data_IF_107312446421
#
_entry.id   IF_107312446421
#
_cell.length_a   1.000
_cell.length_b   1.000
_cell.length_c   1.000
_cell.angle_alpha   90.00
_cell.angle_beta   90.00
_cell.angle_gamma   90.00
#
_symmetry.space_group_name_H-M   'P 1'
#
loop_
_entity.id
_entity.type
_entity.pdbx_description
1 polymer ?
#
# COMPACT_ATOMS: atom_id res chain seq x y z
N UNK A 1 -11.90 11.37 26.77
CA UNK A 1 -12.52 9.89 26.71
C UNK A 1 -13.50 9.79 25.48
N UNK A 2 -12.40 8.84 24.49
CA UNK A 2 -12.86 8.72 23.59
C UNK A 2 -13.15 7.09 23.05
N UNK A 3 -14.42 6.64 23.01
CA UNK A 3 -15.00 5.72 22.80
C UNK A 3 -14.31 4.64 21.99
N UNK A 4 -13.77 2.89 22.35
CA UNK A 4 -13.11 2.33 21.43
C UNK A 4 -14.74 1.70 20.18
N UNK A 5 -15.01 2.35 19.22
CA UNK A 5 -15.46 1.59 18.27
C UNK A 5 -15.02 0.65 17.88
N UNK A 6 -16.37 -0.61 18.13
CA UNK A 6 -15.87 -2.19 17.71
C UNK A 6 -15.43 -2.19 16.88
N UNK A 7 -14.85 -2.84 15.88
CA UNK A 7 -14.24 -3.08 14.33
C UNK A 7 -14.63 -4.68 14.56
N UNK A 8 -16.16 -5.18 13.75
CA UNK A 8 -16.18 -6.70 13.32
C UNK A 8 -15.42 -6.77 12.57
N UNK A 9 -14.61 -8.38 13.07
CA UNK A 9 -13.81 -8.64 11.94
C UNK A 9 -13.86 -10.63 11.44
N UNK A 10 -14.37 -10.92 10.96
CA UNK A 10 -14.28 -12.31 10.60
C UNK A 10 -12.91 -12.85 10.39
N UNK A 11 -12.26 -13.66 11.60
CA UNK A 11 -10.93 -14.17 10.99
C UNK A 11 -11.03 -15.63 10.55
N UNK A 12 -10.40 -15.50 9.25
CA UNK A 12 -10.12 -17.05 8.64
C UNK A 12 -9.47 -18.32 9.34
N UNK A 13 -8.63 -17.60 10.59
CA UNK A 13 -7.65 -18.60 10.87
C UNK A 13 -6.83 -18.16 12.12
N UNK A 14 -6.99 -19.13 13.22
CA UNK A 14 -6.41 -17.92 14.58
C UNK A 14 -7.35 -16.96 15.35
N UNK A 15 -6.94 -16.35 16.50
CA UNK A 15 -7.95 -15.44 17.33
C UNK A 15 -7.84 -14.07 16.84
N UNK A 16 -6.88 -13.61 15.79
CA UNK A 16 -6.48 -12.47 15.12
C UNK A 16 -6.05 -11.47 16.68
N UNK A 17 -6.49 -11.70 17.67
CA UNK A 17 -5.39 -10.92 18.88
C UNK A 17 -4.10 -10.75 18.99
N UNK A 18 -3.41 -10.92 18.09
CA UNK A 18 -1.61 -11.39 17.74
C UNK A 18 -1.46 -9.77 16.83
N UNK A 19 -2.44 -10.06 15.41
CA UNK A 19 -2.75 -8.97 14.90
C UNK A 19 -3.17 -7.11 15.31
N UNK A 20 -4.03 -8.02 16.48
CA UNK A 20 -4.68 -6.70 16.14
C UNK A 20 -3.87 -5.90 17.45
N UNK A 21 -2.75 -6.93 18.59
CA UNK A 21 -1.91 -6.54 19.69
C UNK A 21 -0.61 -5.69 19.19
N UNK A 22 -0.33 -6.47 17.92
CA UNK A 22 0.55 -6.04 17.65
C UNK A 22 0.18 -4.55 16.21
N UNK A 23 -0.74 -4.16 15.77
CA UNK A 23 -1.23 -3.03 15.25
C UNK A 23 -0.94 -2.10 15.78
N UNK A 24 -1.58 -2.23 17.13
CA UNK A 24 -1.54 -1.39 18.61
C UNK A 24 -0.30 -0.81 19.09
N UNK A 25 0.85 -1.07 18.63
CA UNK A 25 2.02 -1.80 19.19
C UNK A 25 2.44 -0.51 18.22
N UNK A 26 2.35 -0.49 17.09
CA UNK A 26 3.40 0.07 16.15
C UNK A 26 3.05 1.77 15.78
N UNK A 27 1.84 2.21 16.60
CA UNK A 27 1.62 3.87 16.68
C UNK A 27 1.03 3.75 15.22
N UNK A 28 -0.03 4.97 15.42
CA UNK A 28 -0.98 5.36 13.85
C UNK A 28 -0.14 5.31 12.70
N UNK A 29 -0.54 4.23 11.54
CA UNK A 29 0.34 4.96 10.28
C UNK A 29 -0.19 6.17 9.90
N UNK A 30 1.18 6.81 8.94
CA UNK A 30 1.22 8.10 8.86
C UNK A 30 2.01 8.42 7.42
N UNK A 31 1.37 9.10 6.18
CA UNK A 31 1.58 9.17 5.38
C UNK A 31 3.13 9.55 4.62
N UNK A 32 4.08 9.68 6.13
CA UNK A 32 5.39 9.91 6.04
C UNK A 32 6.00 8.22 5.56
N UNK A 33 5.29 7.55 6.27
CA UNK A 33 5.53 6.04 6.33
C UNK A 33 5.32 5.92 5.22
N UNK A 34 4.27 5.95 4.39
CA UNK A 34 3.44 5.74 2.97
C UNK A 34 4.95 6.35 1.98
N UNK A 35 4.86 7.70 2.07
CA UNK A 35 6.44 8.09 1.38
C UNK A 35 7.51 7.10 1.25
N UNK A 36 8.08 6.57 2.76
CA UNK A 36 9.17 5.70 2.81
C UNK A 36 9.18 4.40 2.07
N UNK A 37 7.94 3.93 1.93
CA UNK A 37 7.53 2.75 1.33
C UNK A 37 7.87 3.21 -0.39
N UNK A 38 7.50 3.92 -0.59
CA UNK A 38 7.93 4.50 -2.19
C UNK A 38 9.26 4.33 -2.38
N UNK A 39 9.82 5.18 -1.34
CA UNK A 39 11.15 5.37 -1.63
C UNK A 39 11.91 4.38 -1.50
N UNK A 40 11.77 3.03 -0.81
CA UNK A 40 12.27 1.60 -0.23
C UNK A 40 11.37 0.80 -2.19
N UNK A 41 10.64 0.80 -2.78
CA UNK A 41 10.22 0.39 -3.60
C UNK A 41 11.70 0.54 -4.86
N UNK A 42 11.79 2.03 -5.04
CA UNK A 42 12.62 2.55 -5.81
C UNK A 42 14.25 1.83 -5.39
N UNK A 43 14.39 2.05 -4.35
CA UNK A 43 15.85 1.06 -3.99
C UNK A 43 15.62 -0.32 -4.49
N UNK A 44 14.28 -0.99 -4.53
CA UNK A 44 14.55 -2.63 -4.44
C UNK A 44 14.51 -2.57 -6.22
N UNK A 45 14.48 -1.87 -6.98
CA UNK A 45 14.05 -1.83 -8.30
C UNK A 45 15.47 -1.78 -8.79
N UNK A 46 16.44 -0.94 -8.04
CA UNK A 46 18.34 -0.24 -8.37
C UNK A 46 18.65 -1.66 -7.59
N UNK A 47 18.49 -2.26 -7.18
CA UNK A 47 18.93 -3.65 -6.74
C UNK A 47 18.43 -5.10 -7.47
N UNK A 48 17.58 -4.63 -8.25
CA UNK A 48 17.01 -5.89 -9.31
C UNK A 48 17.42 -5.54 -10.52
N UNK A 49 17.92 -4.22 -10.84
CA UNK A 49 18.15 -3.79 -12.19
C UNK A 49 20.26 -4.10 -11.88
N UNK A 50 20.66 -4.57 -11.01
CA UNK A 50 21.93 -4.81 -10.47
C UNK A 50 22.14 -6.45 -10.40
N UNK A 51 21.04 -6.95 -9.99
CA UNK A 51 21.18 -8.04 -9.78
C UNK A 51 20.86 -9.16 -11.07
N UNK A 52 22.19 -10.08 -10.97
CA UNK A 52 22.56 -10.97 -12.37
C UNK A 52 21.55 -12.29 -12.29
N UNK A 53 21.27 -13.13 -11.40
CA UNK A 53 20.57 -13.82 -11.20
C UNK A 53 19.02 -13.68 -11.80
N UNK A 54 18.73 -14.13 -12.93
CA UNK A 54 17.37 -14.26 -13.37
C UNK A 54 15.81 -13.98 -12.15
N UNK A 55 16.45 -15.14 -11.46
CA UNK A 55 14.94 -15.65 -10.14
C UNK A 55 15.35 -14.29 -9.16
N UNK A 56 16.15 -13.82 -8.85
CA UNK A 56 16.09 -12.99 -7.65
C UNK A 56 16.24 -11.81 -8.12
N UNK A 57 16.26 -11.59 -9.53
CA UNK A 57 15.97 -10.38 -10.32
C UNK A 57 14.59 -10.27 -10.34
N UNK A 58 13.62 -11.55 -11.14
CA UNK A 58 12.54 -11.44 -10.83
C UNK A 58 11.54 -11.07 -9.33
N UNK A 59 12.25 -12.11 -8.73
CA UNK A 59 11.30 -11.40 -7.39
C UNK A 59 11.49 -10.01 -6.50
N UNK A 60 13.14 -9.52 -6.96
CA UNK A 60 13.04 -8.04 -6.83
C UNK A 60 12.07 -7.32 -7.38
N UNK A 61 11.88 -7.50 -8.62
CA UNK A 61 10.78 -6.44 -9.50
C UNK A 61 9.68 -7.04 -8.70
N UNK A 62 9.42 -7.75 -8.82
CA UNK A 62 8.13 -7.98 -7.98
C UNK A 62 7.94 -7.78 -6.79
N UNK A 63 8.94 -7.51 -5.57
CA UNK A 63 8.96 -7.43 -4.47
C UNK A 63 8.92 -5.83 -4.80
N UNK A 64 9.44 -4.69 -5.45
CA UNK A 64 9.39 -3.55 -5.86
C UNK A 64 7.83 -2.81 -6.12
N UNK A 65 6.87 -3.95 -6.61
CA UNK A 65 5.01 -3.55 -7.22
C UNK A 65 4.75 -3.84 -5.54
N UNK A 66 5.28 -4.86 -5.01
CA UNK A 66 4.46 -5.15 -3.71
C UNK A 66 4.75 -3.30 -2.57
N UNK A 67 6.11 -3.52 -2.48
CA UNK A 67 6.45 -1.74 -1.84
C UNK A 67 5.46 -0.90 -2.54
N UNK A 68 5.43 -0.34 -3.48
CA UNK A 68 5.14 0.31 -4.51
C UNK A 68 3.10 0.49 -3.44
N UNK A 69 2.71 -0.96 -3.75
CA UNK A 69 0.95 -1.65 -3.33
C UNK A 69 1.17 -0.98 -1.88
N UNK A 70 2.36 -1.68 -0.93
CA UNK A 70 2.56 -0.89 0.47
C UNK A 70 2.28 0.58 0.26
N UNK A 71 2.82 1.34 -0.22
CA UNK A 71 2.26 2.78 0.08
C UNK A 71 1.25 3.30 -0.17
N UNK A 72 0.37 2.26 -0.73
CA UNK A 72 -0.98 2.90 -1.20
C UNK A 72 -1.33 2.13 -0.03
N UNK A 73 -1.39 1.25 0.69
CA UNK A 73 -2.01 0.77 1.60
C UNK A 73 -2.02 1.42 2.67
N UNK A 74 -0.82 2.14 3.30
CA UNK A 74 -0.32 2.73 4.40
C UNK A 74 -1.31 3.78 4.51
N UNK A 75 -1.01 4.50 3.15
CA UNK A 75 -1.51 6.35 3.11
C UNK A 75 -3.37 5.54 3.25
N UNK A 76 -4.05 4.47 2.37
CA UNK A 76 -5.60 4.61 2.98
C UNK A 76 -5.93 4.09 4.21
N UNK A 77 -4.99 3.46 5.15
CA UNK A 77 -4.95 3.44 6.49
C UNK A 77 -4.85 4.52 7.38
N UNK A 78 -4.04 5.76 6.92
CA UNK A 78 -3.69 6.46 7.62
C UNK A 78 -4.86 8.08 7.44
N UNK A 79 -5.36 7.78 6.00
CA UNK A 79 -6.29 8.49 5.51
C UNK A 79 -7.50 8.18 6.19
N UNK A 80 -8.07 6.94 6.45
CA UNK A 80 -9.20 6.00 7.45
C UNK A 80 -8.83 6.54 9.00
N UNK A 81 -7.80 6.74 9.43
CA UNK A 81 -7.35 6.35 11.00
C UNK A 81 -7.69 5.64 11.56
N UNK A 82 -6.87 4.56 10.58
CA UNK A 82 -7.18 3.09 10.89
C UNK A 82 -6.23 1.88 10.93
N UNK A 83 -6.51 1.04 12.01
CA UNK A 83 -5.66 -0.19 12.17
C UNK A 83 -5.45 -1.10 11.15
N UNK A 84 -6.64 -1.04 10.59
CA UNK A 84 -7.18 -2.75 9.70
C UNK A 84 -6.27 -2.53 8.64
N UNK A 85 -5.24 -3.48 8.33
CA UNK A 85 -4.50 -3.32 7.38
C UNK A 85 -4.68 -4.10 6.40
N UNK A 86 -6.19 -4.76 6.32
CA UNK A 86 -6.54 -5.70 5.26
C UNK A 86 -7.34 -5.00 3.62
N UNK A 87 -6.78 -5.27 2.79
CA UNK A 87 -7.01 -4.08 1.55
C UNK A 87 -9.05 -4.45 1.20
N UNK A 88 -9.37 -5.05 1.43
CA UNK A 88 -10.15 -5.69 1.23
C UNK A 88 -11.59 -4.81 1.84
N UNK A 89 -11.10 -4.23 3.37
CA UNK A 89 -11.94 -3.52 3.78
C UNK A 89 -11.57 -2.20 4.05
N UNK A 90 -10.62 -1.83 3.80
CA UNK A 90 -9.56 -0.84 3.27
C UNK A 90 -10.21 -0.02 1.76
N UNK A 91 -11.03 -0.84 0.91
CA UNK A 91 -11.18 -0.50 0.17
C UNK A 91 -13.25 -0.04 -0.32
N UNK A 92 -13.51 -0.54 1.17
CA UNK A 92 -15.40 -0.82 1.39
C UNK A 92 -15.11 0.39 2.00
N UNK A 93 -14.30 1.19 2.95
CA UNK A 93 -14.15 2.25 3.39
C UNK A 93 -14.27 3.26 2.77
N UNK A 94 -13.02 3.68 1.96
CA UNK A 94 -12.70 5.24 1.14
C UNK A 94 -14.04 5.45 0.18
N UNK A 95 -13.99 6.95 -0.29
CA UNK A 95 -14.80 7.40 -1.34
C UNK A 95 -14.85 7.01 -2.42
N UNK A 96 -16.17 6.81 -3.29
CA UNK A 96 -16.29 6.00 -4.82
C UNK A 96 -14.54 6.38 -5.35
N UNK A 97 -14.11 7.97 -5.76
CA UNK A 97 -13.20 8.08 -6.48
C UNK A 97 -12.09 7.72 -5.82
N UNK A 98 -11.85 7.26 -4.34
CA UNK A 98 -10.12 6.46 -4.01
C UNK A 98 -10.16 4.89 -3.79
N UNK A 99 -11.72 4.79 -4.03
CA UNK A 99 -12.03 2.91 -3.44
C UNK A 99 -11.31 2.73 -5.09
N UNK A 100 -12.15 3.68 -6.49
CA UNK A 100 -11.87 2.82 -7.68
C UNK A 100 -10.17 3.22 -8.15
N UNK A 101 -9.21 3.84 -7.55
CA UNK A 101 -7.97 3.93 -7.94
C UNK A 101 -7.43 3.16 -6.92
N UNK A 102 -7.79 2.88 -5.90
CA UNK A 102 -7.35 1.79 -4.83
C UNK A 102 -7.27 0.11 -5.53
N UNK A 103 -8.77 0.04 -6.51
CA UNK A 103 -8.86 -1.24 -6.12
C UNK A 103 -7.75 -1.11 -7.80
N UNK A 104 -7.67 -0.26 -8.69
CA UNK A 104 -6.25 -0.75 -9.65
C UNK A 104 -5.43 -1.11 -9.17
N UNK A 105 -4.84 -0.38 -8.02
CA UNK A 105 -3.28 -0.46 -7.53
C UNK A 105 -3.73 -2.23 -6.77
N UNK A 106 -4.66 -2.56 -6.09
CA UNK A 106 -4.34 -3.74 -5.65
C UNK A 106 -4.59 -5.09 -7.20
N UNK A 107 -5.60 -4.69 -8.17
CA UNK A 107 -5.67 -5.47 -9.15
C UNK A 107 -4.22 -5.71 -9.81
N UNK A 108 -3.36 -4.58 -10.32
CA UNK A 108 -1.95 -4.43 -11.00
C UNK A 108 -0.57 -5.36 -10.08
N UNK A 109 -0.84 -4.10 -9.22
CA UNK A 109 0.47 -4.07 -8.43
C UNK A 109 0.55 -5.60 -7.54
N UNK A 110 -0.74 -5.68 -6.80
CA UNK A 110 -0.42 -6.14 -5.69
C UNK A 110 -1.07 -7.85 -6.32
N UNK A 111 -1.81 -8.09 -7.49
CA UNK A 111 -2.43 -9.67 -7.94
C UNK A 111 -1.81 -9.23 -9.36
N UNK A 112 -1.46 -8.73 -10.21
CA UNK A 112 -1.05 -9.10 -11.39
C UNK A 112 0.37 -9.25 -11.50
N UNK A 113 1.15 -8.10 -10.92
CA UNK A 113 2.55 -7.75 -10.81
C UNK A 113 3.67 -8.71 -9.83
N UNK A 114 3.13 -8.86 -8.45
CA UNK A 114 3.22 -9.18 -7.38
C UNK A 114 3.29 -11.28 -7.62
N UNK A 115 1.97 -11.08 -6.99
CA UNK A 115 1.45 -12.78 -7.14
C UNK A 115 1.92 -13.55 -8.37
N UNK A 116 0.95 -13.22 -9.56
CA UNK A 116 1.07 -13.74 -10.81
C UNK A 116 2.48 -13.79 -11.74
N UNK A 117 3.47 -12.50 -11.04
CA UNK A 117 4.50 -12.19 -12.03
C UNK A 117 4.22 -11.62 -13.42
N UNK A 118 3.03 -10.90 -13.36
CA UNK A 118 2.85 -11.00 -14.92
C UNK A 118 3.08 -9.11 -15.00
N UNK A 119 4.32 -9.17 -14.58
CA UNK A 119 4.96 -7.57 -15.10
C UNK A 119 5.72 -7.98 -16.39
N UNK A 120 5.77 -6.22 -16.69
CA UNK A 120 6.53 -6.25 -17.80
C UNK A 120 7.81 -6.92 -18.05
N UNK A 121 8.24 -7.14 -19.16
CA UNK A 121 9.99 -8.41 -19.07
C UNK A 121 11.10 -7.05 -19.25
N UNK A 122 10.08 -5.88 -20.40
CA UNK A 122 11.33 -5.10 -20.81
C UNK A 122 10.32 -3.75 -20.70
N UNK A 123 11.31 -2.78 -19.96
CA UNK A 123 10.59 -1.43 -19.62
C UNK A 123 9.65 -1.50 -17.95
N UNK A 124 10.62 -2.53 -17.17
CA UNK A 124 10.15 -2.81 -15.94
C UNK A 124 10.59 -1.04 -15.47
N UNK A 125 11.31 -0.88 -15.56
CA UNK A 125 11.76 0.87 -14.31
C UNK A 125 10.95 1.60 -14.48
N UNK A 126 10.56 2.29 -16.38
CA UNK A 126 9.61 3.16 -17.16
C UNK A 126 8.05 2.49 -16.12
N UNK A 127 7.48 1.78 -16.09
CA UNK A 127 6.16 1.37 -15.56
C UNK A 127 6.41 1.34 -14.24
N UNK A 128 7.65 0.82 -13.41
CA UNK A 128 7.74 0.98 -12.20
C UNK A 128 7.23 3.05 -11.83
N UNK A 129 8.33 3.53 -12.29
CA UNK A 129 8.28 5.13 -12.10
C UNK A 129 7.05 5.43 -12.77
N UNK A 130 5.98 4.93 -13.21
CA UNK A 130 4.55 5.54 -13.89
C UNK A 130 4.04 5.40 -12.81
N UNK A 131 3.58 4.00 -11.94
CA UNK A 131 3.32 3.69 -10.68
C UNK A 131 3.70 4.92 -9.74
N UNK A 132 4.85 4.70 -9.44
CA UNK A 132 5.48 5.39 -8.20
C UNK A 132 5.14 6.74 -8.38
N UNK A 133 4.96 7.63 -9.38
CA UNK A 133 3.88 8.87 -9.34
C UNK A 133 2.31 9.28 -9.44
N UNK A 134 2.16 7.84 -9.86
CA UNK A 134 0.33 8.01 -10.01
C UNK A 134 0.04 7.83 -8.49
N UNK A 135 0.69 6.73 -7.51
CA UNK A 135 0.67 6.86 -5.81
C UNK A 135 0.87 8.00 -5.39
N UNK A 136 2.42 8.21 -5.72
CA UNK A 136 2.39 9.60 -4.94
C UNK A 136 1.64 10.99 -5.06
N UNK A 137 0.73 11.00 -6.20
CA UNK A 137 -0.31 11.66 -6.24
C UNK A 137 -1.60 11.54 -5.83
N UNK A 138 -1.88 10.16 -5.74
CA UNK A 138 -3.01 9.56 -4.48
C UNK A 138 -2.62 9.87 -3.05
N UNK A 139 -1.68 10.04 -2.29
CA UNK A 139 -1.22 9.92 -1.52
C UNK A 139 -1.44 11.71 -1.34
N UNK A 140 -0.39 12.66 -2.01
CA UNK A 140 -0.57 14.52 -1.86
C UNK A 140 -2.27 13.86 -2.04
N UNK A 141 -3.05 13.78 -2.56
CA UNK A 141 -4.67 14.11 -2.22
C UNK A 141 -5.55 13.66 -1.23
N UNK A 142 -4.79 11.93 -0.55
CA UNK A 142 -5.37 12.11 0.59
C UNK A 142 -5.17 12.96 1.52
N UNK A 143 -3.92 13.44 1.86
CA UNK A 143 -3.09 14.29 2.77
C UNK A 143 -4.09 15.40 2.19
N UNK A 144 -4.00 15.76 1.15
CA UNK A 144 -4.82 16.99 1.40
C UNK A 144 -6.18 17.38 1.77
N UNK A 145 -7.05 16.46 1.60
CA UNK A 145 -8.23 15.78 2.11
C UNK A 145 -8.33 15.98 3.55
N UNK A 146 -7.58 15.29 3.90
CA UNK A 146 -7.65 15.47 5.59
C UNK A 146 -7.52 17.10 5.99
N UNK A 147 -6.37 17.74 5.21
CA UNK A 147 -6.05 19.22 6.01
C UNK A 147 -6.76 19.68 5.64
N UNK A 148 -8.20 19.85 4.21
CA UNK A 148 -9.29 20.65 3.95
C UNK A 148 -10.34 20.27 5.36
N UNK A 149 -10.64 18.73 5.70
CA UNK A 149 -11.48 18.38 6.75
C UNK A 149 -10.88 19.27 8.16
N UNK A 150 -9.72 19.42 8.19
CA UNK A 150 -9.58 19.88 9.88
C UNK A 150 -8.93 21.42 9.82
N UNK A 151 -9.39 22.04 8.55
CA UNK A 151 -9.50 23.75 8.45
C UNK A 151 -10.88 23.92 7.99
N UNK A 152 -12.15 22.79 8.10
CA UNK A 152 -13.27 23.73 8.02
C UNK A 152 -14.06 23.61 8.76
#
# INVERSE_FOLDING_TARGET
MISPRHFYFNILYGSGKYILEYAKKLGDPIFEEARSALRVAQRILNLALETRDPLDRDRLFREAFDSLFHAVRIAAMTYLSTEVARWRLLRRMLSELYNRQFKEFIDILHIEYFYNGRHLREGVEEELNKWYRRIREFIDNLEREIKKRMYS
#
